data_IF_714398971681
#
_entry.id   IF_714398971681
#
_cell.length_a   1.000
_cell.length_b   1.000
_cell.length_c   1.000
_cell.angle_alpha   90.00
_cell.angle_beta   90.00
_cell.angle_gamma   90.00
#
_symmetry.space_group_name_H-M   'P 1'
#
loop_
_entity.id
_entity.type
_entity.pdbx_description
1 polymer ?
#
# COMPACT_ATOMS: atom_id res chain seq x y z
N UNK A 1 3.75 22.41 -9.17
CA UNK A 1 3.55 20.79 -9.79
C UNK A 1 2.48 20.50 -10.73
N UNK A 2 2.74 20.82 -11.94
CA UNK A 2 1.90 20.58 -12.95
C UNK A 2 1.41 18.78 -12.61
N UNK A 3 -0.40 19.35 -12.88
CA UNK A 3 -0.51 18.04 -12.96
C UNK A 3 -0.39 17.05 -13.79
N UNK A 4 -0.06 15.29 -13.53
CA UNK A 4 0.36 14.36 -14.78
C UNK A 4 -1.10 14.14 -15.25
N UNK A 5 -1.24 14.23 -16.40
CA UNK A 5 -2.72 13.72 -17.42
C UNK A 5 -2.83 12.20 -16.49
N UNK A 6 -4.12 11.78 -16.09
CA UNK A 6 -4.57 10.70 -15.77
C UNK A 6 -3.97 10.07 -14.16
N UNK A 7 -3.26 10.76 -13.67
CA UNK A 7 -2.75 10.64 -12.76
C UNK A 7 -3.84 10.27 -11.31
N UNK A 8 -3.47 9.84 -10.62
CA UNK A 8 -4.29 9.65 -9.17
C UNK A 8 -3.56 9.98 -8.19
N UNK A 9 -2.16 10.35 -8.66
CA UNK A 9 -1.30 10.78 -7.09
C UNK A 9 -1.43 11.87 -6.66
N UNK A 10 -1.95 11.92 -5.12
CA UNK A 10 -2.08 12.98 -4.69
C UNK A 10 -0.90 13.74 -4.34
N UNK A 11 -0.40 14.98 -4.60
CA UNK A 11 0.38 16.26 -4.19
C UNK A 11 1.03 15.83 -2.89
N UNK A 12 0.06 14.96 -1.73
CA UNK A 12 0.64 15.21 -0.27
C UNK A 12 1.58 14.10 -0.47
N UNK A 13 1.91 13.25 -1.87
CA UNK A 13 3.18 12.05 -1.81
C UNK A 13 4.24 13.12 -0.96
N UNK A 14 4.81 13.93 -2.05
CA UNK A 14 5.80 15.08 -2.01
C UNK A 14 5.79 15.95 -0.74
N UNK A 15 4.64 16.26 -0.05
CA UNK A 15 4.61 17.31 1.57
C UNK A 15 4.97 16.64 2.57
N UNK A 16 4.66 14.84 2.16
CA UNK A 16 4.58 13.66 3.34
C UNK A 16 5.56 12.55 3.19
N UNK A 17 6.83 13.15 2.14
CA UNK A 17 7.04 11.58 1.37
C UNK A 17 7.82 10.76 2.14
N UNK A 18 7.91 11.08 3.82
CA UNK A 18 8.73 9.87 4.57
C UNK A 18 7.39 9.21 5.18
N UNK A 19 6.25 9.91 5.23
CA UNK A 19 4.93 9.01 5.06
C UNK A 19 4.54 8.04 4.28
N UNK A 20 5.19 8.37 3.13
CA UNK A 20 4.66 7.74 1.70
C UNK A 20 5.59 6.58 1.63
N UNK A 21 6.93 6.48 1.64
CA UNK A 21 8.30 5.91 2.02
C UNK A 21 8.02 4.55 3.22
N UNK A 22 7.14 5.09 4.30
CA UNK A 22 7.16 4.57 5.45
C UNK A 22 5.86 3.51 5.01
N UNK A 23 4.97 3.58 4.35
CA UNK A 23 3.72 2.92 3.99
C UNK A 23 3.90 1.66 2.66
N UNK A 24 5.15 2.36 1.88
CA UNK A 24 5.99 1.57 1.12
C UNK A 24 6.66 0.35 1.48
N UNK A 25 7.43 0.43 2.77
CA UNK A 25 8.34 -0.36 3.19
C UNK A 25 6.97 -1.51 3.89
N UNK A 26 6.35 -0.85 4.83
CA UNK A 26 5.10 -1.52 5.08
C UNK A 26 4.31 -2.39 4.29
N UNK A 27 4.55 -2.32 2.79
CA UNK A 27 3.26 -2.70 2.10
C UNK A 27 4.57 -4.08 1.85
N UNK A 28 6.31 -3.45 1.44
CA UNK A 28 7.26 -4.91 1.39
C UNK A 28 7.23 -5.82 2.34
N UNK A 29 7.33 -5.51 4.18
CA UNK A 29 7.14 -6.44 4.95
C UNK A 29 6.31 -7.17 4.85
N UNK A 30 4.76 -6.89 4.39
CA UNK A 30 3.79 -7.42 4.97
C UNK A 30 3.71 -8.41 3.61
N UNK A 31 4.08 -7.66 2.08
CA UNK A 31 3.92 -8.99 1.18
C UNK A 31 5.14 -10.27 1.58
N UNK A 32 6.04 -9.74 1.57
CA UNK A 32 6.92 -11.31 2.41
C UNK A 32 6.97 -11.88 3.86
N UNK A 33 5.96 -11.16 4.44
CA UNK A 33 5.00 -12.76 5.56
C UNK A 33 3.99 -13.29 4.45
N UNK A 34 3.32 -11.99 3.90
CA UNK A 34 2.07 -13.15 2.66
C UNK A 34 3.03 -14.10 2.17
N UNK A 35 3.63 -14.12 1.68
CA UNK A 35 5.17 -15.00 0.41
C UNK A 35 5.12 -16.10 1.13
N UNK A 36 6.12 -15.94 2.77
CA UNK A 36 6.36 -17.01 3.86
C UNK A 36 4.66 -17.97 4.46
N UNK A 37 3.54 -16.58 4.94
CA UNK A 37 2.75 -17.86 4.87
C UNK A 37 2.06 -19.00 3.91
N UNK A 38 2.52 -17.92 2.64
CA UNK A 38 1.66 -18.78 1.06
C UNK A 38 2.36 -20.90 1.12
N UNK A 39 3.34 -20.58 1.89
CA UNK A 39 4.46 -22.11 2.02
C UNK A 39 3.59 -22.75 2.84
N UNK A 40 2.81 -21.94 4.13
CA UNK A 40 2.01 -22.69 5.45
C UNK A 40 0.61 -23.50 4.72
N UNK A 41 0.40 -22.70 3.57
CA UNK A 41 -0.95 -22.86 3.09
C UNK A 41 -2.23 -21.99 2.62
N UNK A 42 -2.83 -21.92 2.44
CA UNK A 42 -4.33 -21.08 1.93
C UNK A 42 -4.47 -20.21 3.11
N UNK A 43 -4.77 -21.22 4.58
CA UNK A 43 -5.53 -20.61 6.03
C UNK A 43 -4.59 -19.58 6.36
N UNK A 44 -3.24 -19.78 6.45
CA UNK A 44 -2.15 -18.74 6.55
C UNK A 44 -1.77 -17.44 5.50
N UNK A 45 -2.08 -17.82 4.91
CA UNK A 45 -1.78 -16.96 3.48
C UNK A 45 -3.14 -16.03 3.84
N UNK A 46 -4.29 -16.58 3.55
CA UNK A 46 -5.53 -15.33 3.57
C UNK A 46 -5.54 -14.67 5.07
N UNK A 47 -5.00 -15.42 6.16
CA UNK A 47 -4.95 -14.22 7.28
C UNK A 47 -3.58 -13.38 6.51
N UNK A 48 -2.42 -13.67 6.21
CA UNK A 48 -1.67 -12.57 6.29
C UNK A 48 -1.72 -11.56 4.86
N UNK A 49 -2.46 -12.39 3.89
CA UNK A 49 -2.94 -11.39 2.64
C UNK A 49 -3.99 -10.50 3.31
N UNK A 50 -4.84 -10.90 3.95
CA UNK A 50 -5.72 -9.65 4.88
C UNK A 50 -5.30 -8.90 5.40
N UNK A 51 -3.96 -9.01 6.18
CA UNK A 51 -3.18 -7.95 6.84
C UNK A 51 -2.19 -7.52 5.92
N UNK A 52 -1.87 -7.52 4.39
CA UNK A 52 -1.49 -6.74 3.66
C UNK A 52 -2.28 -5.87 3.02
N UNK A 53 -3.42 -5.84 2.86
CA UNK A 53 -4.42 -5.19 1.87
C UNK A 53 -5.12 -4.17 2.68
N UNK A 54 -4.54 -3.96 4.07
CA UNK A 54 -5.11 -3.04 5.22
C UNK A 54 -3.60 -1.51 5.00
N UNK A 55 -2.61 -2.54 4.49
CA UNK A 55 -1.67 -1.61 4.26
C UNK A 55 -2.37 -0.95 2.63
N UNK A 56 -2.29 -1.50 1.78
CA UNK A 56 -2.98 -0.75 0.53
C UNK A 56 -3.99 0.28 0.97
N UNK A 57 -5.41 0.03 1.86
CA UNK A 57 -6.53 0.82 2.08
C UNK A 57 -5.57 1.97 2.99
N UNK A 58 -4.68 1.56 3.57
CA UNK A 58 -4.04 2.95 4.47
C UNK A 58 -3.32 4.05 3.43
N UNK A 59 -2.38 3.17 2.70
CA UNK A 59 -1.58 3.97 1.22
C UNK A 59 -2.82 5.00 0.49
N UNK A 60 -3.85 4.01 0.03
CA UNK A 60 -4.55 4.75 -0.77
C UNK A 60 -5.64 5.93 -0.09
N UNK A 61 -6.02 5.61 1.23
CA UNK A 61 -6.42 6.74 2.36
C UNK A 61 -5.82 8.37 2.10
N UNK A 62 -4.44 7.88 2.06
CA UNK A 62 -3.14 9.31 2.64
C UNK A 62 -2.78 9.53 0.89
N UNK A 63 -2.84 9.29 0.17
CA UNK A 63 -2.22 9.38 -1.07
C UNK A 63 -2.66 9.62 -2.60
N UNK A 64 -3.97 8.77 -2.31
CA UNK A 64 -4.66 8.40 -3.86
C UNK A 64 -6.18 9.31 -4.07
N UNK A 65 -5.99 9.85 -4.97
CA UNK A 65 -7.28 11.16 -5.27
C UNK A 65 -8.05 10.24 -5.87
N UNK A 66 -9.22 10.09 -5.33
CA UNK A 66 -10.67 9.39 -5.90
C UNK A 66 -10.81 10.46 -7.28
N UNK A 67 -11.10 9.69 -8.16
CA UNK A 67 -11.90 10.11 -9.36
C UNK A 67 -13.24 9.53 -9.16
N UNK A 68 -13.75 10.90 -9.46
CA UNK A 68 -15.86 10.95 -9.78
C UNK A 68 -16.27 10.13 -11.11
#
# INVERSE_FOLDING_TARGET
MDAVPDSEASPKIWEDFEGFKALAQKLEDASTAAAEAAEQGEGPFKAAFGDMTKVCKECHKAFRVKKD
#
